data_IF_044180492943
#
_entry.id   IF_044180492943
#
_cell.length_a   1.000
_cell.length_b   1.000
_cell.length_c   1.000
_cell.angle_alpha   90.00
_cell.angle_beta   90.00
_cell.angle_gamma   90.00
#
_symmetry.space_group_name_H-M   'P 1'
#
loop_
_entity.id
_entity.type
_entity.pdbx_description
1 polymer ?
#
# COMPACT_ATOMS: atom_id res chain seq x y z
N UNK A 1 17.16 -0.43 -8.20
CA UNK A 1 18.08 -1.10 -6.98
C UNK A 1 19.06 -0.16 -7.26
N UNK A 2 20.01 -0.30 -6.08
CA UNK A 2 21.30 0.20 -6.44
C UNK A 2 22.71 -0.73 -5.59
N UNK A 3 23.74 -0.60 -5.97
CA UNK A 3 25.33 -1.48 -4.95
C UNK A 3 26.04 -0.66 -4.63
N UNK A 4 26.47 -1.56 -3.57
CA UNK A 4 27.70 -0.61 -2.76
C UNK A 4 28.75 -0.71 -3.11
N UNK A 5 30.18 0.11 -1.87
CA UNK A 5 31.05 -0.37 -2.67
C UNK A 5 31.57 -1.66 -1.81
N UNK A 6 31.07 -2.35 -1.12
CA UNK A 6 31.14 -3.81 -1.08
C UNK A 6 30.67 -5.07 -1.54
N UNK A 7 30.01 -4.47 -2.98
CA UNK A 7 29.10 -5.14 -3.56
C UNK A 7 28.19 -5.73 -3.29
N UNK A 8 27.32 -5.40 -2.58
CA UNK A 8 25.51 -5.58 -1.99
C UNK A 8 25.20 -4.87 -2.96
N UNK A 9 23.82 -6.03 -2.92
CA UNK A 9 22.69 -5.21 -3.96
C UNK A 9 21.70 -4.53 -3.28
N UNK A 10 20.67 -3.58 -3.36
CA UNK A 10 20.18 -2.91 -2.99
C UNK A 10 18.93 -2.77 -3.50
N UNK A 11 17.60 -3.32 -2.97
CA UNK A 11 16.27 -3.27 -3.93
C UNK A 11 15.35 -1.66 -2.81
N UNK A 12 15.21 -0.64 -3.03
CA UNK A 12 14.34 0.07 -2.15
C UNK A 12 12.84 0.28 -2.76
N UNK A 13 12.58 0.11 -2.44
CA UNK A 13 10.39 0.36 -2.67
C UNK A 13 9.77 1.42 -1.72
N UNK A 14 9.37 2.51 -2.14
CA UNK A 14 8.83 3.18 -1.56
C UNK A 14 6.82 2.72 -1.62
N UNK A 15 6.49 2.29 -0.39
CA UNK A 15 4.64 1.62 -1.07
C UNK A 15 4.20 2.87 -0.33
N UNK A 16 3.54 3.47 -0.61
CA UNK A 16 1.96 4.86 -0.65
C UNK A 16 0.92 4.02 -0.32
N UNK A 17 0.62 2.96 -0.66
CA UNK A 17 -0.78 2.39 -0.34
C UNK A 17 -0.60 1.04 -0.34
N UNK A 18 -0.92 0.03 0.49
CA UNK A 18 -0.76 -1.37 0.76
C UNK A 18 -1.82 -1.99 0.26
N UNK A 19 -2.52 -1.16 -0.44
CA UNK A 19 -4.43 -1.48 -1.12
C UNK A 19 -4.42 -3.45 -1.22
N UNK A 20 -4.61 -4.05 -0.42
CA UNK A 20 -4.58 -5.52 -0.87
C UNK A 20 -3.47 -6.39 -0.81
N UNK A 21 -2.53 -5.75 -1.03
CA UNK A 21 -1.15 -6.61 -1.74
C UNK A 21 -0.39 -6.87 -0.20
N UNK A 22 0.20 -7.97 -0.61
CA UNK A 22 1.36 -8.57 0.40
C UNK A 22 2.73 -8.19 0.53
N UNK A 23 2.93 -6.63 0.67
CA UNK A 23 4.13 -6.37 0.88
C UNK A 23 5.17 -7.18 1.04
N UNK A 24 5.22 -8.62 2.18
CA UNK A 24 6.00 -9.35 2.26
C UNK A 24 6.35 -10.73 1.68
N UNK A 25 5.30 -10.96 0.72
CA UNK A 25 5.16 -11.60 -0.33
C UNK A 25 6.14 -11.03 -1.84
N UNK A 26 5.72 -9.83 -1.68
CA UNK A 26 6.71 -8.88 -2.87
C UNK A 26 7.73 -8.77 -2.66
N UNK A 27 8.67 -8.80 -1.33
CA UNK A 27 9.71 -8.71 -0.53
C UNK A 27 10.72 -10.13 -1.03
N UNK A 28 9.96 -11.33 -1.08
CA UNK A 28 10.27 -12.34 -1.76
C UNK A 28 11.02 -12.62 -2.91
N UNK A 29 9.85 -12.19 -3.50
CA UNK A 29 9.33 -11.98 -5.61
C UNK A 29 10.70 -11.10 -6.07
N UNK A 30 11.29 -9.95 -5.07
CA UNK A 30 12.07 -8.94 -5.81
C UNK A 30 13.59 -9.52 -5.31
N UNK A 31 13.78 -10.50 -3.92
CA UNK A 31 14.73 -11.28 -4.03
C UNK A 31 15.35 -11.84 -4.91
N UNK A 32 14.31 -12.77 -5.72
CA UNK A 32 14.20 -13.83 -6.92
C UNK A 32 14.84 -12.45 -7.81
N UNK A 33 14.48 -11.79 -8.23
CA UNK A 33 14.76 -11.06 -9.52
C UNK A 33 16.31 -10.18 -9.26
N UNK A 34 16.50 -9.97 -8.00
CA UNK A 34 18.10 -9.63 -7.77
C UNK A 34 18.94 -10.79 -8.05
N UNK A 35 19.44 -12.13 -7.85
CA UNK A 35 19.34 -13.05 -7.63
C UNK A 35 19.71 -13.93 -8.84
N UNK A 36 18.39 -13.52 -9.78
CA UNK A 36 18.16 -14.33 -10.90
C UNK A 36 19.63 -13.85 -12.52
N UNK A 37 19.29 -12.62 -12.12
CA UNK A 37 20.71 -12.29 -13.43
C UNK A 37 21.74 -12.43 -13.39
N UNK A 38 22.30 -12.97 -11.98
CA UNK A 38 23.77 -12.52 -11.68
C UNK A 38 24.33 -14.11 -11.86
N UNK A 39 23.57 -14.65 -12.21
CA UNK A 39 23.87 -16.62 -11.99
C UNK A 39 23.97 -17.29 -13.22
N UNK A 40 24.63 -17.08 -14.56
CA UNK A 40 25.28 -17.75 -15.75
C UNK A 40 24.01 -19.47 -15.35
N UNK A 41 23.52 -19.22 -16.72
CA UNK A 41 22.84 -20.67 -16.92
C UNK A 41 24.21 -22.00 -17.16
N UNK A 42 23.87 -22.86 -16.95
CA UNK A 42 25.16 -24.40 -17.17
C UNK A 42 26.06 -24.54 -15.74
N UNK A 43 26.89 -25.19 -16.67
CA UNK A 43 27.72 -25.87 -15.74
C UNK A 43 28.98 -24.96 -15.17
N UNK A 44 29.05 -24.04 -14.99
CA UNK A 44 29.85 -23.04 -14.69
C UNK A 44 29.26 -22.19 -13.45
N UNK A 45 27.78 -22.16 -13.10
CA UNK A 45 27.16 -21.60 -12.56
C UNK A 45 27.73 -22.11 -11.01
N UNK A 46 28.42 -20.97 -10.27
CA UNK A 46 28.45 -20.90 -8.70
C UNK A 46 27.86 -20.12 -7.63
N UNK A 47 27.18 -20.76 -7.17
CA UNK A 47 25.89 -19.89 -6.36
C UNK A 47 26.64 -18.82 -5.20
N UNK A 48 28.45 -19.32 -4.78
CA UNK A 48 29.06 -18.63 -3.61
C UNK A 48 29.44 -17.35 -4.81
N UNK A 49 28.87 -16.54 -5.46
CA UNK A 49 29.35 -15.68 -6.18
C UNK A 49 28.36 -14.94 -6.12
N UNK A 50 27.04 -15.23 -5.79
CA UNK A 50 25.81 -14.89 -5.37
C UNK A 50 26.49 -13.47 -4.57
N UNK A 51 26.08 -12.04 -4.77
CA UNK A 51 26.01 -10.91 -3.52
C UNK A 51 25.10 -11.00 -2.77
N UNK A 52 25.59 -10.68 -1.40
CA UNK A 52 24.46 -10.27 -0.66
C UNK A 52 23.79 -9.25 -1.23
N UNK A 53 21.84 -9.42 -0.66
CA UNK A 53 20.99 -8.76 -1.09
C UNK A 53 20.35 -7.88 -0.14
N UNK A 54 19.83 -6.67 -0.14
CA UNK A 54 18.97 -6.31 0.38
C UNK A 54 17.55 -6.02 0.36
N UNK A 55 16.10 -6.42 0.34
CA UNK A 55 15.23 -5.83 -0.08
C UNK A 55 14.84 -4.49 1.27
N UNK A 56 14.30 -3.02 0.41
CA UNK A 56 14.19 -2.34 1.43
C UNK A 56 12.92 -2.03 0.97
N UNK A 57 11.49 -1.91 2.15
CA UNK A 57 10.81 -1.62 1.50
C UNK A 57 10.21 -0.21 2.43
N UNK A 58 10.02 0.83 2.82
CA UNK A 58 9.56 2.04 2.85
C UNK A 58 7.83 1.87 2.85
N UNK A 59 7.04 1.86 4.04
CA UNK A 59 5.39 1.78 3.97
C UNK A 59 5.29 2.98 5.09
N UNK A 60 3.87 3.57 4.56
CA UNK A 60 3.27 4.63 5.36
C UNK A 60 2.55 3.94 6.23
N UNK A 61 2.29 2.74 6.61
CA UNK A 61 1.71 1.96 7.69
C UNK A 61 2.56 0.91 8.38
N UNK A 62 2.08 0.41 9.33
CA UNK A 62 2.70 0.12 10.25
C UNK A 62 2.38 -1.61 10.11
N UNK A 63 3.06 -2.49 8.59
CA UNK A 63 2.30 -3.57 8.47
C UNK A 63 2.46 -4.91 9.16
N UNK A 64 3.44 -4.22 10.40
CA UNK A 64 3.34 -5.57 11.36
C UNK A 64 2.91 -5.40 12.81
N UNK A 65 2.39 -4.04 12.67
CA UNK A 65 1.36 -3.84 14.46
C UNK A 65 2.45 -3.56 15.36
N UNK A 66 3.43 -3.42 15.48
CA UNK A 66 4.63 -3.37 16.78
C UNK A 66 4.80 -1.70 16.89
N UNK A 67 4.35 -1.28 16.04
CA UNK A 67 5.36 0.09 16.23
C UNK A 67 6.57 0.80 16.82
N UNK A 68 7.27 -0.25 15.23
CA UNK A 68 9.00 0.24 15.33
C UNK A 68 9.31 0.71 13.90
N UNK A 69 9.87 1.64 13.75
CA UNK A 69 10.94 2.51 12.55
C UNK A 69 11.18 1.76 12.04
N UNK A 70 11.61 0.46 12.06
CA UNK A 70 12.41 -0.72 11.49
C UNK A 70 12.33 -2.25 11.93
N UNK A 71 11.82 -3.07 10.84
CA UNK A 71 11.99 -4.62 10.89
C UNK A 71 12.75 -5.00 9.84
N UNK A 72 14.07 -5.74 10.63
CA UNK A 72 14.79 -6.42 9.68
C UNK A 72 14.90 -7.82 10.09
N UNK A 73 14.44 -8.22 8.96
CA UNK A 73 14.60 -10.03 9.14
C UNK A 73 15.37 -10.70 8.24
N UNK A 74 16.06 -11.68 9.00
CA UNK A 74 16.63 -13.21 8.01
C UNK A 74 16.34 -14.14 8.54
N UNK A 75 16.95 -15.05 8.12
CA UNK A 75 16.46 -16.61 8.11
C UNK A 75 17.16 -17.38 9.04
N UNK A 76 16.40 -18.24 9.96
CA UNK A 76 16.99 -18.57 11.59
C UNK A 76 16.53 -20.39 11.44
N UNK A 77 17.52 -21.08 11.97
CA UNK A 77 17.20 -22.25 12.12
C UNK A 77 16.23 -22.44 13.53
N UNK A 78 14.60 -23.28 13.36
CA UNK A 78 13.89 -23.39 14.05
C UNK A 78 13.91 -24.09 15.33
N UNK A 79 15.06 -24.91 15.34
CA UNK A 79 15.96 -26.37 15.73
C UNK A 79 16.63 -25.04 16.87
N UNK A 80 17.41 -24.47 16.24
CA UNK A 80 18.32 -23.61 17.07
C UNK A 80 18.65 -22.22 16.51
N UNK A 81 17.62 -21.62 17.39
CA UNK A 81 17.28 -20.15 17.17
C UNK A 81 18.23 -19.03 16.95
N UNK A 82 19.36 -19.24 17.88
CA UNK A 82 20.53 -18.61 17.75
C UNK A 82 21.23 -18.39 16.40
N UNK A 83 21.19 -20.11 15.79
CA UNK A 83 21.88 -20.23 14.27
C UNK A 83 21.07 -19.38 13.03
N UNK A 84 22.10 -18.83 12.59
CA UNK A 84 21.39 -17.96 11.56
C UNK A 84 22.10 -18.63 10.24
N UNK A 85 20.94 -18.62 9.39
CA UNK A 85 21.39 -19.46 7.50
C UNK A 85 22.53 -18.41 7.51
N UNK A 86 22.66 -17.11 7.30
CA UNK A 86 23.85 -16.48 6.54
C UNK A 86 24.39 -16.59 5.15
N UNK A 87 23.02 -16.63 4.60
CA UNK A 87 23.17 -16.49 2.88
C UNK A 87 23.35 -15.15 1.88
N UNK A 88 23.49 -14.30 3.48
CA UNK A 88 23.74 -13.25 2.46
C UNK A 88 22.51 -12.07 2.15
N UNK A 89 21.04 -12.86 2.67
CA UNK A 89 19.94 -12.10 2.25
C UNK A 89 19.80 -11.00 3.62
N UNK A 90 18.69 -10.39 3.32
CA UNK A 90 17.66 -9.55 4.78
C UNK A 90 17.04 -8.33 3.88
N UNK A 91 15.90 -8.43 4.34
CA UNK A 91 14.79 -8.06 4.33
C UNK A 91 14.56 -6.34 4.72
N UNK A 92 14.30 -5.41 4.71
CA UNK A 92 14.37 -4.08 5.66
C UNK A 92 12.99 -3.94 5.67
N UNK A 93 11.91 -3.56 6.70
CA UNK A 93 10.70 -2.82 6.27
C UNK A 93 11.16 -1.54 7.26
N UNK A 94 10.72 -0.21 6.81
CA UNK A 94 10.71 1.25 6.82
C UNK A 94 9.59 1.51 7.31
N UNK A 95 8.87 1.85 8.59
CA UNK A 95 7.41 2.54 8.67
C UNK A 95 7.45 4.27 9.30
N UNK A 96 7.02 4.76 8.43
CA UNK A 96 6.77 6.41 8.45
C UNK A 96 5.96 6.86 9.59
N UNK A 97 4.91 6.03 10.24
CA UNK A 97 4.31 6.10 11.06
C UNK A 97 4.67 6.29 12.64
N UNK A 98 6.05 5.21 12.92
CA UNK A 98 6.36 5.08 14.37
C UNK A 98 7.49 5.86 14.43
N UNK A 99 7.63 6.80 15.63
CA UNK A 99 8.77 7.52 16.42
C UNK A 99 9.82 6.25 17.30
N UNK A 100 9.43 4.99 17.02
CA UNK A 100 10.36 3.90 17.84
C UNK A 100 11.50 3.87 17.43
N UNK A 101 12.39 4.22 17.20
CA UNK A 101 13.79 3.97 16.80
C UNK A 101 14.83 4.82 16.59
N UNK A 102 16.00 4.42 15.98
CA UNK A 102 17.02 5.71 16.38
C UNK A 102 16.56 6.67 15.44
N UNK A 103 17.29 7.92 16.33
CA UNK A 103 16.30 9.27 16.27
C UNK A 103 17.15 9.87 14.65
N UNK A 104 18.09 9.38 13.69
CA UNK A 104 18.59 9.32 12.67
C UNK A 104 17.30 9.16 11.62
N UNK A 105 16.83 7.26 11.92
CA UNK A 105 16.50 7.12 10.88
C UNK A 105 14.81 7.56 10.99
N UNK A 106 14.14 8.03 12.44
CA UNK A 106 12.89 8.45 12.57
C UNK A 106 13.10 9.90 11.93
N UNK A 107 14.28 10.72 11.71
CA UNK A 107 13.93 12.22 11.47
C UNK A 107 13.84 12.11 9.86
N UNK A 108 14.63 10.93 9.18
CA UNK A 108 14.71 11.09 7.61
C UNK A 108 13.18 10.49 7.19
N UNK A 109 12.66 9.24 7.75
CA UNK A 109 11.34 8.60 7.88
C UNK A 109 10.61 10.05 7.56
N UNK A 110 10.21 10.77 8.27
CA UNK A 110 9.55 11.66 8.79
C UNK A 110 9.58 12.89 7.86
N UNK A 111 11.35 13.12 7.74
CA UNK A 111 11.35 14.17 6.35
C UNK A 111 10.12 13.65 4.91
N UNK A 112 11.24 12.00 4.59
CA UNK A 112 10.28 11.31 3.44
C UNK A 112 8.49 11.54 3.49
N UNK A 113 8.31 11.26 4.68
CA UNK A 113 6.66 11.23 4.69
C UNK A 113 6.71 13.00 4.58
N UNK A 114 6.78 13.98 4.82
CA UNK A 114 6.31 15.34 4.52
C UNK A 114 7.18 16.32 3.87
N UNK A 115 8.19 15.87 3.24
CA UNK A 115 8.90 16.59 2.70
C UNK A 115 9.35 18.44 3.00
N UNK A 116 9.64 18.21 4.19
CA UNK A 116 9.50 19.43 4.69
C UNK A 116 10.45 19.44 6.38
N UNK A 117 11.32 20.10 6.22
CA UNK A 117 12.57 20.42 7.55
C UNK A 117 11.23 21.26 8.49
N UNK A 118 10.34 21.92 8.19
CA UNK A 118 9.85 22.49 9.27
C UNK A 118 8.61 21.50 10.08
N UNK A 119 8.88 20.12 10.96
CA UNK A 119 8.27 19.08 11.26
C UNK A 119 8.96 18.83 12.27
N UNK A 120 8.21 18.85 13.45
CA UNK A 120 8.75 18.78 15.23
C UNK A 120 9.78 17.41 15.05
N UNK A 121 9.05 16.54 14.41
CA UNK A 121 9.41 15.10 14.23
C UNK A 121 10.61 14.86 13.72
N UNK A 122 10.95 16.23 13.47
CA UNK A 122 12.67 15.99 12.87
C UNK A 122 13.71 16.39 13.73
N UNK A 123 13.81 15.15 14.55
CA UNK A 123 14.69 15.85 15.88
C UNK A 123 16.31 15.48 15.55
N UNK A 124 16.85 14.77 14.52
CA UNK A 124 18.63 15.23 14.05
C UNK A 124 18.29 15.98 12.39
N UNK A 125 18.61 17.17 12.72
CA UNK A 125 18.84 18.02 11.49
C UNK A 125 20.57 17.82 10.65
N UNK A 126 20.64 16.47 10.73
CA UNK A 126 22.42 16.38 10.42
C UNK A 126 23.00 16.91 8.68
N UNK A 127 24.10 17.00 8.05
CA UNK A 127 24.35 17.48 6.79
C UNK A 127 23.99 16.78 5.70
N UNK A 128 23.36 15.24 6.07
CA UNK A 128 22.58 14.02 5.49
C UNK A 128 21.31 14.71 4.48
N UNK A 129 20.62 14.80 5.93
CA UNK A 129 19.21 15.35 5.78
C UNK A 129 19.11 16.87 5.05
N UNK A 130 20.02 17.54 5.49
CA UNK A 130 20.32 19.07 4.47
C UNK A 130 20.36 19.33 3.46
N UNK A 131 21.45 18.03 2.88
CA UNK A 131 21.65 18.29 1.42
C UNK A 131 20.51 17.42 0.86
N UNK A 132 19.56 16.84 1.27
CA UNK A 132 18.36 15.92 0.97
C UNK A 132 17.78 17.12 0.48
N UNK A 133 17.35 17.68 1.83
CA UNK A 133 16.56 19.10 1.78
C UNK A 133 16.67 19.75 0.03
N UNK A 134 17.61 20.01 0.33
CA UNK A 134 18.69 20.77 -0.68
C UNK A 134 18.11 20.58 -2.30
N UNK A 135 18.34 19.46 -2.39
CA UNK A 135 18.47 17.97 -3.85
C UNK A 135 16.49 18.41 -3.84
N UNK A 136 15.99 18.03 -3.07
CA UNK A 136 14.77 17.85 -2.93
C UNK A 136 14.03 19.32 -3.36
N UNK A 137 14.53 20.57 -2.76
CA UNK A 137 13.98 21.73 -3.48
C UNK A 137 14.78 22.31 -4.86
N UNK A 138 15.96 21.77 -5.57
CA UNK A 138 16.04 21.91 -6.34
C UNK A 138 15.46 21.26 -7.34
N UNK A 139 15.05 19.85 -7.23
CA UNK A 139 13.92 19.00 -8.40
C UNK A 139 12.84 19.46 -8.23
N UNK A 140 12.29 20.07 -7.30
CA UNK A 140 10.86 20.69 -6.90
C UNK A 140 10.54 22.09 -7.78
N UNK A 141 11.87 23.06 -8.13
CA UNK A 141 11.85 23.98 -8.97
C UNK A 141 11.89 23.73 -10.68
N UNK A 142 12.14 22.42 -11.25
CA UNK A 142 12.54 21.99 -12.41
C UNK A 142 10.92 22.02 -13.32
N UNK A 143 10.58 22.14 -14.12
CA UNK A 143 9.74 22.07 -15.26
C UNK A 143 9.28 20.92 -15.23
N UNK A 144 10.45 19.50 -15.41
CA UNK A 144 9.92 17.93 -15.47
C UNK A 144 9.44 17.88 -13.69
N UNK A 145 9.69 18.86 -13.12
CA UNK A 145 8.66 18.21 -11.34
C UNK A 145 7.12 18.71 -12.05
N UNK A 146 6.98 19.40 -12.08
CA UNK A 146 5.40 20.09 -12.55
C UNK A 146 4.84 19.20 -13.91
N UNK A 147 5.77 19.13 -14.42
CA UNK A 147 4.94 17.44 -15.35
C UNK A 147 5.03 16.33 -14.86
N UNK A 148 5.52 15.88 -13.92
CA UNK A 148 5.60 15.03 -13.17
C UNK A 148 4.11 15.14 -11.54
N UNK A 149 4.46 16.18 -11.31
CA UNK A 149 2.89 16.59 -10.25
C UNK A 149 1.62 16.52 -11.22
N UNK A 150 1.66 17.08 -12.41
CA UNK A 150 0.22 17.04 -12.98
C UNK A 150 -0.12 15.59 -13.42
N UNK A 151 0.77 14.82 -13.78
CA UNK A 151 0.35 13.21 -13.95
C UNK A 151 0.16 12.99 -12.93
N UNK A 152 0.96 12.96 -11.88
CA UNK A 152 0.33 12.45 -10.87
C UNK A 152 -1.30 12.81 -10.00
N UNK A 153 -1.37 13.91 -10.19
CA UNK A 153 -2.81 14.62 -10.13
C UNK A 153 -3.83 14.05 -10.63
N UNK A 154 -3.27 14.26 -12.39
CA UNK A 154 -4.53 13.08 -13.19
C UNK A 154 -5.24 11.68 -12.73
N UNK A 155 -3.64 11.17 -12.24
CA UNK A 155 -3.64 9.72 -12.04
C UNK A 155 -4.76 9.73 -10.74
N UNK A 156 -4.42 10.47 -9.87
CA UNK A 156 -5.47 10.47 -8.45
C UNK A 156 -6.57 10.60 -8.51
N UNK A 157 -6.87 11.97 -9.69
CA UNK A 157 -8.25 12.03 -9.99
C UNK A 157 -8.52 11.37 -10.33
N UNK A 158 -8.66 10.58 -11.29
CA UNK A 158 -8.85 9.19 -12.52
C UNK A 158 -9.42 8.10 -11.53
N UNK A 159 -8.20 7.63 -10.31
CA UNK A 159 -8.94 6.79 -9.64
C UNK A 159 -9.74 6.73 -8.64
N UNK A 160 -9.58 8.49 -8.24
CA UNK A 160 -10.78 8.53 -6.88
C UNK A 160 -12.36 8.68 -7.76
N UNK A 161 -12.15 9.10 -9.20
CA UNK A 161 -13.43 8.49 -9.74
C UNK A 161 -14.08 6.97 -9.98
N UNK A 162 -13.25 7.00 -10.23
CA UNK A 162 -13.27 5.13 -10.36
C UNK A 162 -13.91 4.68 -8.73
N UNK A 163 -12.76 4.79 -8.11
CA UNK A 163 -13.59 4.49 -6.28
C UNK A 163 -15.13 4.81 -6.24
N UNK A 164 -14.98 6.12 -6.09
CA UNK A 164 -16.45 6.98 -5.81
C UNK A 164 -17.47 6.29 -6.77
N UNK A 165 -17.09 5.66 -7.98
CA UNK A 165 -18.54 5.06 -9.03
C UNK A 165 -18.56 3.85 -8.24
N UNK A 166 -17.50 3.06 -7.91
CA UNK A 166 -18.08 1.75 -7.29
C UNK A 166 -18.50 1.93 -6.01
N UNK A 167 -17.80 2.85 -5.12
CA UNK A 167 -18.72 2.91 -3.93
C UNK A 167 -20.76 3.28 -4.30
N UNK A 168 -20.38 4.33 -5.09
CA UNK A 168 -21.77 4.91 -5.64
C UNK A 168 -22.66 3.51 -5.69
N UNK A 169 -22.02 2.94 -6.48
CA UNK A 169 -22.72 1.32 -7.10
C UNK A 169 -22.75 0.51 -6.32
N UNK A 170 -22.47 0.52 -5.29
CA UNK A 170 -22.72 -0.93 -3.92
C UNK A 170 -23.72 -0.17 -3.25
N UNK A 171 -23.03 1.02 -2.85
CA UNK A 171 -24.20 1.78 -1.98
C UNK A 171 -25.59 2.06 -2.38
N UNK A 172 -25.51 1.81 -3.59
CA UNK A 172 -26.69 2.11 -4.71
C UNK A 172 -27.74 0.94 -4.33
N UNK A 173 -27.10 -0.17 -4.90
CA UNK A 173 -27.78 -1.51 -4.60
C UNK A 173 -28.22 -2.01 -3.32
N UNK A 174 -27.13 -1.82 -2.21
CA UNK A 174 -27.46 -2.12 -0.78
C UNK A 174 -29.50 -1.30 -0.72
N UNK A 175 -29.33 -0.33 -1.00
CA UNK A 175 -29.96 0.66 -0.63
C UNK A 175 -31.31 -0.11 -1.61
N UNK A 176 -31.05 -0.20 -2.68
CA UNK A 176 -32.28 -0.58 -3.68
C UNK A 176 -32.83 -2.13 -2.48
N UNK A 177 -32.33 -3.19 -2.63
CA UNK A 177 -32.08 -4.09 -1.70
C UNK A 177 -33.27 -4.07 -0.42
N UNK A 178 -32.58 -3.00 0.71
CA UNK A 178 -33.14 -2.73 1.27
C UNK A 178 -34.50 -2.44 1.29
N UNK A 179 -34.74 -1.84 0.37
CA UNK A 179 -36.06 -0.81 -0.15
C UNK A 179 -37.37 -1.67 -0.82
N UNK A 180 -36.37 -2.60 -1.64
CA UNK A 180 -37.38 -4.13 -1.21
C UNK A 180 -38.04 -4.81 -0.70
N UNK A 181 -36.61 -5.17 0.57
CA UNK A 181 -37.36 -5.43 1.98
C UNK A 181 -38.35 -5.31 2.87
N UNK A 182 -38.18 -3.85 2.62
CA UNK A 182 -39.38 -3.03 3.22
C UNK A 182 -40.59 -3.27 2.95
N UNK A 183 -40.59 -2.44 1.39
CA UNK A 183 -41.59 -3.20 0.77
C UNK A 183 -42.19 -4.42 0.99
N UNK A 184 -42.37 -5.36 0.89
CA UNK A 184 -42.40 -7.05 1.06
C UNK A 184 -42.74 -6.84 2.77
N UNK A 185 -42.34 -6.34 3.38
CA UNK A 185 -42.92 -6.43 4.75
C UNK A 185 -44.05 -5.63 4.96
N UNK A 186 -44.01 -4.85 4.45
CA UNK A 186 -45.51 -3.73 4.21
C UNK A 186 -46.63 -3.97 3.58
N UNK A 187 -46.11 -4.97 2.26
CA UNK A 187 -47.04 -5.49 1.41
C UNK A 187 -47.64 -7.04 2.41
N UNK A 188 -46.88 -7.34 3.20
CA UNK A 188 -47.64 -8.92 3.57
C UNK A 188 -47.37 -8.78 4.82
N UNK A 189 -47.54 -7.59 5.88
CA UNK A 189 -48.61 -6.77 6.93
C UNK A 189 -50.19 -6.57 6.79
N UNK A 190 -50.27 -5.71 5.40
CA UNK A 190 -51.44 -5.55 4.81
C UNK A 190 -52.31 -6.56 4.13
N UNK A 191 -51.34 -7.91 4.08
CA UNK A 191 -52.92 -8.61 3.31
C UNK A 191 -52.26 -8.86 2.14
N UNK A 192 -51.53 -8.29 1.17
CA UNK A 192 -51.79 -7.78 -0.41
C UNK A 192 -49.92 -8.88 -0.63
N UNK A 193 -50.52 -10.10 -0.41
CA UNK A 193 -50.09 -11.48 -1.00
C UNK A 193 -49.19 -11.42 -2.34
N UNK A 194 -50.60 -11.00 -3.30
CA UNK A 194 -50.11 -11.03 -4.62
C UNK A 194 -49.22 -9.97 -4.80
N UNK A 195 -49.41 -8.85 -4.79
CA UNK A 195 -48.85 -7.40 -4.61
C UNK A 195 -47.28 -7.76 -4.56
N UNK A 196 -47.05 -8.28 -3.38
CA UNK A 196 -45.60 -8.81 -2.87
C UNK A 196 -44.71 -9.76 -4.02
N UNK A 197 -45.54 -10.64 -4.05
CA UNK A 197 -44.98 -11.64 -5.32
C UNK A 197 -45.15 -11.20 -6.66
N UNK A 198 -45.77 -10.38 -7.26
CA UNK A 198 -45.36 -9.36 -8.34
C UNK A 198 -44.45 -8.39 -7.97
N UNK A 199 -44.15 -8.30 -7.31
CA UNK A 199 -43.35 -6.58 -6.98
C UNK A 199 -41.73 -7.14 -7.15
N UNK A 200 -41.79 -8.42 -6.61
CA UNK A 200 -40.19 -9.34 -7.46
C UNK A 200 -39.84 -9.20 -8.86
N UNK A 201 -41.00 -9.59 -9.10
CA UNK A 201 -40.51 -9.92 -10.69
C UNK A 201 -40.92 -8.76 -11.85
N UNK A 202 -41.82 -7.70 -11.27
CA UNK A 202 -42.24 -6.73 -12.04
C UNK A 202 -41.75 -5.14 -11.56
N UNK A 203 -40.52 -4.58 -12.71
CA UNK A 203 -39.98 -3.52 -11.87
C UNK A 203 -40.68 -2.29 -12.16
N UNK A 204 -41.97 -2.35 -12.78
CA UNK A 204 -42.59 -0.86 -13.55
C UNK A 204 -43.69 -1.21 -12.23
N UNK A 205 -44.36 -2.49 -12.07
CA UNK A 205 -45.11 -2.42 -10.83
C UNK A 205 -44.26 -1.86 -9.41
N UNK A 206 -43.28 -2.79 -8.76
CA UNK A 206 -42.69 -2.58 -7.78
C UNK A 206 -42.28 -0.97 -7.86
N UNK A 207 -43.12 0.12 -8.90
CA UNK A 207 -42.04 1.53 -9.08
C UNK A 207 -43.50 2.19 -8.34
N UNK A 208 -44.71 1.44 -9.31
CA UNK A 208 -45.75 2.31 -8.51
C UNK A 208 -46.14 2.07 -6.96
N UNK A 209 -45.33 0.97 -6.75
CA UNK A 209 -45.71 0.63 -5.39
C UNK A 209 -44.92 1.64 -4.23
N UNK A 210 -43.22 1.94 -4.59
CA UNK A 210 -42.71 2.55 -4.52
C UNK A 210 -43.58 3.84 -4.20
N UNK A 211 -44.39 4.81 -5.12
CA UNK A 211 -45.37 5.99 -4.80
C UNK A 211 -46.13 5.90 -4.03
N UNK A 212 -46.58 4.68 -3.74
CA UNK A 212 -47.89 4.57 -3.30
C UNK A 212 -48.12 4.68 -1.59
N UNK A 213 -46.57 3.97 -1.20
CA UNK A 213 -46.02 3.86 0.13
C UNK A 213 -44.76 4.80 0.41
N UNK A 214 -44.90 5.94 -0.42
CA UNK A 214 -44.01 7.11 0.09
C UNK A 214 -42.04 6.31 0.14
N UNK A 215 -42.03 5.65 -0.83
CA UNK A 215 -40.81 5.48 -0.38
C UNK A 215 -39.54 6.36 -1.36
N UNK A 216 -39.86 7.78 -1.36
CA UNK A 216 -38.86 8.51 -1.82
C UNK A 216 -38.08 8.79 -1.42
#
# INVERSE_FOLDING_TARGET
WAQDVKSRQFDMEMQNDTDGDDVRKRARYYQSLLDTPVLKSGKATRYKHLPSTVIIFITQEDIFGRDRAMYTFRERCEEEPELMLDDGTSKIFLNMTSRKGRPELVSLLQYMKHTTLDNRDIIVRDERILNLDRIVNEVMQTEEWEAVKMNILEIGMAQGMERGMETGLQKGIQRGEERLVQLLKLLKSAGRNEDADRAIFDEEYRKQLYQEFEFL
#
